data_IF_079770617067
#
_entry.id   IF_079770617067
#
_cell.length_a   1.000
_cell.length_b   1.000
_cell.length_c   1.000
_cell.angle_alpha   90.00
_cell.angle_beta   90.00
_cell.angle_gamma   90.00
#
_symmetry.space_group_name_H-M   'P 1'
#
loop_
_entity.id
_entity.type
_entity.pdbx_description
1 polymer ?
#
# COMPACT_ATOMS: atom_id res chain seq x y z
N UNK A 1 0.65 6.70 5.23
CA UNK A 1 -0.13 6.97 6.56
C UNK A 1 -1.19 7.68 6.31
N UNK A 2 -2.14 7.65 6.85
CA UNK A 2 -3.86 8.09 5.94
C UNK A 2 -4.60 7.19 6.74
N UNK A 3 -6.20 7.54 6.38
CA UNK A 3 -7.33 6.84 6.13
C UNK A 3 -7.22 5.35 5.52
N UNK A 4 -7.74 4.71 6.45
CA UNK A 4 -7.33 3.57 5.36
C UNK A 4 -8.82 3.57 4.56
N UNK A 5 -8.73 3.45 2.68
CA UNK A 5 -10.05 3.22 1.78
C UNK A 5 -9.65 3.05 0.85
N UNK A 6 -10.09 1.77 0.21
CA UNK A 6 -10.13 1.28 -0.93
C UNK A 6 -9.27 2.01 -2.37
N UNK A 7 -9.79 3.29 -2.72
CA UNK A 7 -9.53 4.23 -3.26
C UNK A 7 -7.78 4.37 -3.30
N UNK A 8 -7.41 4.62 -2.02
CA UNK A 8 -6.08 4.74 -1.65
C UNK A 8 -4.90 3.89 -1.65
N UNK A 9 -5.32 2.87 -2.13
CA UNK A 9 -4.68 1.39 -2.31
C UNK A 9 -3.69 0.96 -1.39
N UNK A 10 -3.43 1.35 -0.33
CA UNK A 10 -2.87 0.89 0.72
C UNK A 10 -3.10 -0.96 0.80
N UNK A 11 -3.67 -1.57 0.11
CA UNK A 11 -3.51 -2.52 -0.92
C UNK A 11 -2.69 -3.07 -1.67
N UNK A 12 -2.42 -2.07 -2.08
CA UNK A 12 -1.36 -2.05 -3.35
C UNK A 12 -0.35 -2.41 -2.72
N UNK A 13 0.31 -0.97 -2.01
CA UNK A 13 1.43 -1.67 -0.99
C UNK A 13 1.82 -2.56 -0.54
N UNK A 14 0.46 -3.07 -0.07
CA UNK A 14 0.58 -5.02 0.60
C UNK A 14 1.22 -5.83 -0.63
N UNK A 15 0.30 -5.82 -1.44
CA UNK A 15 0.81 -6.66 -2.52
C UNK A 15 2.48 -6.73 -2.86
N UNK A 16 2.77 -5.38 -2.84
CA UNK A 16 4.41 -5.36 -3.12
C UNK A 16 5.13 -5.20 -1.59
N UNK A 17 4.41 -5.60 -0.71
CA UNK A 17 4.91 -6.40 0.64
C UNK A 17 5.19 -7.45 0.24
N UNK A 18 3.94 -8.36 -0.33
CA UNK A 18 4.53 -9.55 -0.19
C UNK A 18 5.20 -10.21 -1.72
N UNK A 19 5.36 -9.14 -2.50
CA UNK A 19 6.33 -9.47 -3.66
C UNK A 19 7.73 -9.15 -3.58
N UNK A 20 8.27 -8.20 -2.63
CA UNK A 20 9.32 -8.75 -1.87
C UNK A 20 10.03 -9.67 -0.93
N UNK A 21 8.67 -10.07 -0.10
CA UNK A 21 8.86 -11.59 0.52
C UNK A 21 9.38 -12.57 -0.58
N UNK A 22 8.37 -12.34 -1.48
CA UNK A 22 9.13 -13.65 -2.26
C UNK A 22 10.54 -13.42 -2.60
N UNK A 23 11.09 -12.18 -3.35
CA UNK A 23 12.33 -11.43 -3.83
C UNK A 23 13.09 -12.31 -3.19
N UNK A 24 13.13 -11.96 -1.62
CA UNK A 24 13.83 -12.17 -0.68
C UNK A 24 14.26 -13.56 -0.54
N UNK A 25 13.47 -14.31 -0.25
CA UNK A 25 13.47 -15.70 -0.30
C UNK A 25 13.88 -16.46 -1.64
N UNK A 26 13.75 -15.99 -2.90
CA UNK A 26 14.34 -16.40 -3.89
C UNK A 26 15.74 -15.95 -4.00
N UNK A 27 16.10 -15.18 -2.83
CA UNK A 27 17.87 -14.48 -2.72
C UNK A 27 18.19 -13.82 -3.35
N UNK A 28 17.32 -13.08 -3.96
CA UNK A 28 17.54 -11.65 -4.25
C UNK A 28 17.85 -10.46 -3.11
N UNK A 29 19.37 -9.91 -3.87
CA UNK A 29 19.65 -9.18 -2.89
C UNK A 29 18.68 -7.57 -2.89
N UNK A 30 18.30 -6.89 -2.26
CA UNK A 30 17.19 -6.04 -1.85
C UNK A 30 18.03 -4.83 -1.08
N UNK A 31 17.37 -3.39 -1.24
CA UNK A 31 17.52 -2.15 -0.22
C UNK A 31 16.95 -2.79 1.02
N UNK A 32 17.03 -2.76 2.09
CA UNK A 32 16.24 -2.68 3.26
C UNK A 32 15.53 -1.72 3.39
N UNK A 33 14.45 -1.94 3.80
CA UNK A 33 13.09 -1.19 3.66
C UNK A 33 12.48 -1.61 5.35
N UNK A 34 12.30 -0.28 6.14
CA UNK A 34 10.88 -0.53 6.84
C UNK A 34 8.92 0.13 5.95
N UNK A 35 8.40 -0.43 5.89
CA UNK A 35 6.91 -0.09 5.28
C UNK A 35 6.20 0.19 6.48
N UNK A 36 5.77 1.36 6.86
CA UNK A 36 4.92 2.06 7.73
C UNK A 36 3.71 2.55 7.63
N UNK A 37 2.84 1.70 7.74
CA UNK A 37 1.19 1.83 7.44
C UNK A 37 0.65 2.41 9.11
N UNK A 38 0.11 3.76 8.95
CA UNK A 38 -0.84 4.04 9.86
C UNK A 38 -2.41 4.34 9.50
N UNK A 39 -3.36 4.70 10.26
CA UNK A 39 -4.69 5.35 9.78
C UNK A 39 -5.94 4.79 10.57
N UNK A 40 -7.05 4.93 10.27
CA UNK A 40 -8.25 4.58 10.60
C UNK A 40 -9.11 4.44 9.70
N UNK A 41 -10.06 3.18 9.86
CA UNK A 41 -10.97 2.49 8.97
C UNK A 41 -12.27 3.39 9.92
N UNK A 42 -13.22 3.40 9.06
CA UNK A 42 -14.92 4.24 9.59
C UNK A 42 -15.44 2.95 10.04
N UNK A 43 -16.07 2.98 10.97
CA UNK A 43 -16.76 1.99 11.83
C UNK A 43 -17.31 1.31 10.68
N UNK A 44 -17.52 1.05 10.45
CA UNK A 44 -19.13 0.77 9.12
C UNK A 44 -18.52 0.16 7.90
N UNK A 45 -17.01 0.78 7.81
CA UNK A 45 -16.52 0.32 6.40
C UNK A 45 -15.67 -1.49 6.35
N UNK A 46 -16.36 -1.94 6.15
CA UNK A 46 -15.90 -3.99 5.74
C UNK A 46 -14.77 -3.68 5.15
N UNK A 47 -14.73 -3.15 4.33
CA UNK A 47 -13.18 -3.26 3.26
C UNK A 47 -11.87 -2.70 3.63
N UNK A 48 -12.00 -1.77 4.77
CA UNK A 48 -11.04 -0.75 4.63
C UNK A 48 -10.54 -1.68 6.24
N UNK A 49 -11.79 -2.61 6.79
CA UNK A 49 -11.06 -3.32 8.40
C UNK A 49 -10.50 -4.23 7.51
N UNK A 50 -10.70 -4.89 6.47
CA UNK A 50 -9.87 -6.20 5.93
C UNK A 50 -8.81 -5.47 4.78
N UNK A 51 -8.33 -4.35 5.02
CA UNK A 51 -7.05 -4.10 4.43
C UNK A 51 -6.10 -3.58 5.61
N UNK A 52 -6.67 -3.28 6.98
CA UNK A 52 -5.96 -3.54 8.28
C UNK A 52 -5.51 -4.80 8.47
N UNK A 53 -6.69 -6.05 8.49
CA UNK A 53 -6.32 -7.14 8.77
C UNK A 53 -5.22 -7.92 8.27
N UNK A 54 -5.51 -7.71 6.63
CA UNK A 54 -4.36 -8.16 5.45
C UNK A 54 -2.66 -7.34 5.59
N UNK A 55 -2.96 -6.14 6.07
CA UNK A 55 -1.79 -5.34 6.29
C UNK A 55 -0.77 -5.94 7.89
N UNK A 56 -1.94 -6.48 8.65
CA UNK A 56 -1.33 -6.60 9.71
C UNK A 56 -0.81 -8.01 9.63
N UNK A 57 -1.62 -9.12 8.99
CA UNK A 57 -1.29 -10.59 8.64
C UNK A 57 0.13 -10.70 8.46
N UNK A 58 0.51 -9.76 7.14
CA UNK A 58 1.40 -9.91 6.23
C UNK A 58 2.69 -9.51 7.09
N UNK A 59 2.22 -8.17 7.93
CA UNK A 59 3.53 -7.92 9.22
C UNK A 59 3.46 -9.25 9.97
N UNK A 60 2.80 -10.04 10.66
CA UNK A 60 3.19 -11.03 11.48
C UNK A 60 3.85 -12.22 11.31
N UNK A 61 3.63 -12.34 9.55
CA UNK A 61 4.31 -13.35 9.10
C UNK A 61 6.10 -12.53 8.65
N UNK A 62 5.72 -11.82 7.80
CA UNK A 62 7.26 -11.27 7.27
C UNK A 62 7.87 -10.44 8.35
N UNK A 63 7.89 -10.19 10.12
CA UNK A 63 8.27 -9.94 10.70
C UNK A 63 9.05 -10.81 11.58
N UNK A 64 8.23 -12.10 11.88
CA UNK A 64 8.61 -12.88 12.06
C UNK A 64 9.57 -14.30 11.80
N UNK A 65 9.37 -13.81 10.45
CA UNK A 65 10.87 -14.66 9.04
C UNK A 65 12.40 -14.21 9.56
N UNK A 66 13.23 -15.48 9.80
CA UNK A 66 14.46 -15.11 9.82
C UNK A 66 14.76 -14.41 8.94
N UNK A 67 14.64 -14.61 7.64
CA UNK A 67 15.09 -14.16 6.34
C UNK A 67 14.51 -13.26 5.99
N UNK A 68 13.83 -12.60 6.52
CA UNK A 68 13.30 -10.73 6.34
C UNK A 68 14.19 -10.02 7.60
N UNK A 69 15.08 -10.83 8.24
CA UNK A 69 15.67 -9.79 9.46
C UNK A 69 17.08 -8.78 8.63
N UNK A 70 16.87 -7.73 8.95
CA UNK A 70 17.87 -6.44 8.78
C UNK A 70 17.56 -6.15 7.05
N UNK A 71 16.48 -7.02 6.40
CA UNK A 71 15.97 -6.38 4.75
C UNK A 71 14.81 -5.87 4.91
N UNK A 72 13.27 -6.58 5.77
CA UNK A 72 11.78 -6.04 5.24
C UNK A 72 11.39 -6.04 6.42
N UNK A 73 10.57 -4.89 7.00
CA UNK A 73 9.79 -4.78 8.18
C UNK A 73 8.72 -3.67 7.90
N UNK A 74 7.59 -4.71 8.39
CA UNK A 74 6.44 -4.15 8.29
C UNK A 74 5.29 -3.61 9.50
N UNK A 75 5.43 -2.15 9.74
CA UNK A 75 4.55 -1.66 11.03
C UNK A 75 3.64 -1.43 10.29
N UNK A 76 2.63 -1.45 11.21
CA UNK A 76 1.04 -0.91 11.05
C UNK A 76 1.06 0.24 12.81
N UNK A 77 0.81 1.07 12.38
CA UNK A 77 1.04 1.85 13.56
C UNK A 77 -0.80 2.29 14.26
N UNK A 78 -1.09 1.37 15.53
CA UNK A 78 -2.29 1.94 16.62
C UNK A 78 -2.41 3.02 16.53
N UNK A 79 -4.08 3.48 16.39
CA UNK A 79 -4.40 4.38 17.26
C UNK A 79 -3.69 5.70 16.61
N UNK A 80 -3.22 5.39 15.03
CA UNK A 80 -2.62 6.93 14.35
C UNK A 80 -3.19 8.35 14.95
N UNK A 81 -2.62 9.21 14.88
CA UNK A 81 -3.06 11.01 15.63
C UNK A 81 -2.17 11.79 15.06
N UNK A 82 -2.34 13.13 15.01
CA UNK A 82 -1.63 14.09 14.35
C UNK A 82 -0.49 13.87 15.71
N UNK A 83 -0.70 13.98 16.81
CA UNK A 83 1.01 13.57 17.11
C UNK A 83 2.31 12.49 16.99
N UNK A 84 1.23 11.17 16.60
CA UNK A 84 1.94 10.53 15.88
C UNK A 84 2.52 10.46 14.50
N UNK A 85 1.74 11.98 14.17
CA UNK A 85 2.12 12.17 12.62
C UNK A 85 3.31 12.57 12.74
N UNK A 86 3.47 13.65 13.51
CA UNK A 86 4.88 14.63 14.23
C UNK A 86 5.96 13.58 14.18
N UNK A 87 5.67 12.57 14.60
CA UNK A 87 6.83 11.79 14.00
C UNK A 87 7.26 11.22 12.83
N UNK A 88 5.83 10.64 12.65
CA UNK A 88 6.10 9.62 11.06
C UNK A 88 6.62 10.56 9.78
N UNK A 89 5.98 11.61 9.74
CA UNK A 89 6.65 12.72 8.89
C UNK A 89 7.85 13.02 8.23
N UNK A 90 8.87 13.32 9.47
CA UNK A 90 10.28 13.68 9.59
C UNK A 90 11.06 12.00 9.72
N UNK A 91 10.78 10.84 9.59
CA UNK A 91 10.86 9.52 9.51
C UNK A 91 11.12 9.16 8.41
N UNK A 92 10.58 9.56 7.74
CA UNK A 92 10.25 8.75 6.27
C UNK A 92 11.05 9.32 4.62
N UNK A 93 11.84 8.42 4.39
CA UNK A 93 12.76 8.29 2.91
C UNK A 93 11.91 9.12 1.99
N UNK A 94 10.81 8.37 2.07
CA UNK A 94 9.64 7.89 0.57
C UNK A 94 8.24 8.06 1.43
N UNK A 95 7.17 8.75 0.67
CA UNK A 95 5.73 8.86 0.74
C UNK A 95 5.28 8.62 -0.12
N UNK A 96 4.61 7.13 -0.17
CA UNK A 96 3.73 6.20 -1.27
C UNK A 96 2.20 7.48 -1.36
N UNK A 97 2.06 7.84 -2.33
CA UNK A 97 0.73 8.74 -2.90
C UNK A 97 0.03 8.15 -3.76
N UNK A 98 -0.35 6.59 -3.49
CA UNK A 98 -1.08 5.89 -4.50
C UNK A 98 -2.23 6.04 -4.81
N UNK A 99 -3.15 6.65 -4.55
CA UNK A 99 -4.39 6.50 -4.80
C UNK A 99 -4.60 6.28 -6.08
N UNK A 100 -5.68 5.75 -6.84
CA UNK A 100 -6.50 5.83 -7.95
C UNK A 100 -6.91 7.18 -8.37
N UNK A 101 -6.27 7.51 -10.10
CA UNK A 101 -6.21 8.92 -10.15
C UNK A 101 -7.67 9.32 -10.49
N UNK A 102 -7.76 11.16 -10.23
CA UNK A 102 -9.19 11.30 -9.81
C UNK A 102 -10.13 10.79 -8.94
N UNK A 103 -9.78 10.30 -7.73
CA UNK A 103 -10.01 10.26 -6.65
C UNK A 103 -9.66 10.73 -5.53
N UNK A 104 -8.67 11.35 -5.39
CA UNK A 104 -8.33 11.97 -4.40
C UNK A 104 -8.28 13.74 -4.42
N UNK A 105 -9.26 14.32 -3.76
CA UNK A 105 -9.31 15.97 -3.73
C UNK A 105 -8.08 16.73 -3.94
N UNK A 106 -7.24 16.56 -2.58
CA UNK A 106 -6.23 17.51 -2.52
C UNK A 106 -5.03 16.11 -2.21
N UNK A 107 -5.11 15.89 -0.42
CA UNK A 107 -4.85 15.23 0.60
C UNK A 107 -3.55 16.31 0.79
N UNK A 108 -3.24 15.86 2.30
CA UNK A 108 -2.74 16.80 2.92
C UNK A 108 -0.90 16.18 3.43
N UNK A 109 -1.28 14.65 3.66
CA UNK A 109 0.23 14.00 4.07
C UNK A 109 1.16 13.96 3.16
N UNK A 110 0.56 14.05 1.43
CA UNK A 110 1.61 14.31 0.78
C UNK A 110 2.56 15.54 0.32
N UNK A 111 1.61 16.27 0.94
CA UNK A 111 2.56 18.09 1.26
C UNK A 111 3.37 17.67 2.62
N UNK A 112 2.89 17.33 3.67
CA UNK A 112 3.61 17.19 4.84
C UNK A 112 4.93 16.27 5.18
N UNK A 113 4.86 15.05 3.93
CA UNK A 113 5.91 14.20 3.56
C UNK A 113 6.71 14.78 3.00
N UNK A 114 6.69 15.49 1.85
CA UNK A 114 7.55 16.25 1.04
C UNK A 114 8.12 17.57 1.68
N UNK A 115 7.30 18.43 2.69
CA UNK A 115 8.01 19.30 3.28
C UNK A 115 9.03 18.83 4.61
N UNK A 116 8.84 17.54 5.01
CA UNK A 116 9.90 17.28 5.93
C UNK A 116 11.11 16.02 5.08
N UNK A 117 11.15 15.88 3.53
CA UNK A 117 12.34 15.68 2.90
C UNK A 117 11.86 14.17 2.38
N UNK A 118 11.17 13.27 2.43
CA UNK A 118 10.63 12.73 1.78
C UNK A 118 10.03 12.75 0.27
N UNK A 119 10.56 11.71 -0.46
CA UNK A 119 10.81 11.65 -1.75
C UNK A 119 9.34 10.73 -2.22
N UNK A 120 8.24 11.39 -2.99
CA UNK A 120 7.43 11.11 -3.53
C UNK A 120 7.09 9.99 -4.62
N UNK A 121 6.38 8.90 -3.95
CA UNK A 121 6.16 7.83 -5.17
C UNK A 121 4.77 8.04 -5.38
N UNK A 122 4.07 8.40 -6.63
CA UNK A 122 2.71 8.40 -6.55
C UNK A 122 1.94 8.76 -8.09
N UNK A 123 1.10 8.62 -7.95
CA UNK A 123 -0.47 8.77 -9.04
C UNK A 123 -0.43 10.45 -9.51
N UNK A 124 -1.08 10.75 -10.49
CA UNK A 124 -1.46 12.07 -10.88
C UNK A 124 -2.69 11.93 -10.48
N UNK A 125 -2.88 12.36 -8.96
CA UNK A 125 -3.88 12.26 -8.40
C UNK A 125 -3.93 13.57 -6.84
N UNK A 126 -4.79 14.52 -7.08
CA UNK A 126 -5.20 15.55 -6.13
C UNK A 126 -3.66 16.81 -5.77
N UNK A 127 -3.39 17.02 -5.05
CA UNK A 127 -1.97 17.68 -4.74
C UNK A 127 -0.66 16.86 -5.16
N UNK A 128 -0.28 15.92 -5.41
CA UNK A 128 0.42 15.15 -6.45
C UNK A 128 0.77 15.43 -7.87
N UNK A 129 -0.11 16.29 -8.18
CA UNK A 129 0.18 17.34 -9.68
C UNK A 129 0.90 18.38 -9.36
N UNK A 130 0.66 19.24 -8.20
CA UNK A 130 1.54 20.54 -8.24
C UNK A 130 2.42 20.22 -7.66
N UNK A 131 2.80 19.09 -7.13
CA UNK A 131 3.93 18.38 -6.09
C UNK A 131 5.42 18.21 -7.32
N UNK A 132 4.39 17.31 -7.71
CA UNK A 132 5.35 16.68 -8.91
C UNK A 132 5.68 17.86 -9.50
N UNK A 133 5.02 19.42 -10.55
CA UNK A 133 5.12 20.58 -10.90
C UNK A 133 6.52 21.50 -9.88
N UNK A 134 5.96 21.77 -8.70
CA UNK A 134 6.74 22.24 -8.17
C UNK A 134 8.62 21.45 -7.95
N UNK A 135 8.78 19.96 -7.86
CA UNK A 135 10.19 19.74 -7.38
C UNK A 135 10.74 19.52 -8.17
N UNK A 136 9.88 19.22 -9.51
CA UNK A 136 10.36 18.75 -11.14
C UNK A 136 10.10 16.88 -11.20
N UNK A 137 9.99 17.31 -12.54
CA UNK A 137 9.33 15.58 -12.72
C UNK A 137 10.71 14.18 -12.24
N UNK A 138 11.81 15.11 -11.94
CA UNK A 138 12.88 13.88 -12.56
C UNK A 138 12.98 13.83 -10.41
N UNK A 139 12.19 14.44 -9.83
CA UNK A 139 12.43 14.50 -8.36
C UNK A 139 10.80 13.88 -8.01
N UNK A 140 10.08 13.39 -8.50
CA UNK A 140 8.99 12.57 -8.53
C UNK A 140 9.23 11.07 -8.77
N UNK A 141 8.67 9.71 -8.07
CA UNK A 141 8.88 8.75 -8.89
C UNK A 141 7.45 8.57 -9.27
N UNK A 142 6.99 9.30 -10.56
CA UNK A 142 5.59 8.90 -11.41
C UNK A 142 5.08 7.14 -11.67
N UNK A 143 4.09 6.76 -10.98
CA UNK A 143 3.24 5.73 -11.27
C UNK A 143 1.94 5.61 -12.00
N UNK A 144 1.44 4.81 -12.97
CA UNK A 144 0.40 4.32 -12.36
C UNK A 144 0.01 5.37 -13.57
N UNK A 145 -1.97 4.90 -14.20
CA UNK A 145 -2.57 5.65 -15.24
C UNK A 145 -2.72 6.96 -14.62
N UNK A 146 -3.14 8.13 -15.66
CA UNK A 146 -3.87 9.15 -15.30
C UNK A 146 -5.46 8.64 -15.49
N UNK A 147 -6.00 9.88 -14.95
CA UNK A 147 -7.55 10.22 -14.90
C UNK A 147 -8.31 9.64 -15.80
N UNK A 148 -7.85 9.98 -16.92
CA UNK A 148 -8.43 10.01 -18.70
C UNK A 148 -7.98 8.49 -19.40
N UNK A 149 -7.08 7.86 -19.00
CA UNK A 149 -6.54 6.69 -19.18
C UNK A 149 -7.56 5.58 -17.40
N UNK A 150 -7.53 5.92 -16.94
CA UNK A 150 -8.26 5.02 -16.06
C UNK A 150 -9.97 4.92 -16.25
N UNK A 151 -10.64 6.18 -17.32
CA UNK A 151 -12.00 6.27 -17.33
C UNK A 151 -12.33 5.29 -18.61
N UNK A 152 -10.90 5.46 -20.15
CA UNK A 152 -11.05 4.54 -20.63
C UNK A 152 -10.97 3.05 -20.78
N UNK A 153 -10.44 2.62 -19.33
CA UNK A 153 -10.44 1.34 -18.95
C UNK A 153 -11.31 0.80 -18.59
N UNK A 154 -12.23 1.81 -17.47
CA UNK A 154 -13.55 1.35 -17.08
C UNK A 154 -14.67 1.54 -18.63
N UNK A 155 -14.46 2.14 -19.53
CA UNK A 155 -15.37 2.16 -20.43
C UNK A 155 -15.34 1.18 -21.47
N UNK A 156 -14.05 0.32 -21.09
CA UNK A 156 -13.58 -0.79 -22.64
C UNK A 156 -13.33 -2.37 -21.45
N UNK A 157 -14.42 -2.32 -20.54
CA UNK A 157 -14.62 -3.54 -19.57
C UNK A 157 -13.13 -3.80 -19.99
N UNK A 158 -12.32 -3.53 -18.52
CA UNK A 158 -10.97 -3.54 -18.18
C UNK A 158 -11.11 -5.02 -17.42
N UNK A 159 -10.32 -6.16 -18.34
CA UNK A 159 -10.18 -7.30 -17.28
C UNK A 159 -8.64 -7.36 -16.66
N UNK A 160 -8.64 -7.68 -15.24
CA UNK A 160 -7.52 -7.43 -14.75
C UNK A 160 -6.35 -8.66 -14.91
N UNK A 161 -6.72 -9.77 -15.02
CA UNK A 161 -6.10 -11.00 -15.66
C UNK A 161 -4.98 -10.98 -17.19
N UNK A 162 -5.47 -9.81 -17.20
CA UNK A 162 -4.45 -9.62 -18.80
C UNK A 162 -3.44 -8.31 -17.99
N UNK A 163 -3.45 -8.20 -17.24
CA UNK A 163 -1.90 -7.26 -16.51
C UNK A 163 -1.31 -7.97 -15.36
N UNK A 164 -1.50 -9.21 -14.79
CA UNK A 164 -1.05 -10.26 -13.89
C UNK A 164 0.26 -10.80 -14.56
N UNK A 165 1.35 -10.20 -14.45
CA UNK A 165 2.27 -10.99 -14.66
C UNK A 165 2.80 -11.96 -13.61
N UNK A 166 3.84 -12.43 -14.19
CA UNK A 166 4.29 -14.00 -13.44
C UNK A 166 4.43 -13.57 -12.58
N UNK A 167 5.30 -12.89 -12.03
CA UNK A 167 5.33 -12.12 -10.37
C UNK A 167 4.14 -11.77 -9.29
N UNK A 168 3.52 -10.90 -10.00
CA UNK A 168 1.88 -10.19 -9.17
C UNK A 168 1.14 -11.40 -9.05
N UNK A 169 1.24 -12.57 -10.45
CA UNK A 169 0.55 -13.83 -10.12
C UNK A 169 0.77 -14.94 -9.09
N UNK A 170 2.45 -14.89 -8.98
CA UNK A 170 3.28 -15.86 -7.55
C UNK A 170 2.74 -14.85 -6.24
N UNK A 171 2.44 -14.05 -6.24
CA UNK A 171 2.19 -13.24 -4.74
C UNK A 171 0.39 -13.60 -4.24
N UNK A 172 -0.08 -13.03 -5.75
CA UNK A 172 -1.55 -13.36 -5.41
C UNK A 172 -1.83 -14.88 -4.99
N UNK A 173 -1.22 -16.20 -5.60
CA UNK A 173 -1.28 -17.46 -5.56
C UNK A 173 -0.40 -17.34 -3.77
N UNK A 174 -0.02 -17.24 -2.91
CA UNK A 174 0.34 -16.81 -2.00
C UNK A 174 -0.05 -16.84 -1.13
N UNK A 175 -0.79 -15.56 -1.42
CA UNK A 175 -2.40 -14.94 -0.55
C UNK A 175 -3.23 -15.99 -0.27
N UNK A 176 -4.00 -16.24 -1.63
CA UNK A 176 -5.06 -17.12 -1.67
C UNK A 176 -4.60 -18.77 -1.26
N UNK A 177 -3.41 -18.83 -1.03
CA UNK A 177 -3.01 -20.30 -0.55
C UNK A 177 -2.77 -19.76 1.41
N UNK A 178 -3.29 -18.86 1.75
CA UNK A 178 -3.44 -18.73 3.42
C UNK A 178 -2.36 -18.30 3.63
N UNK A 179 -1.17 -18.55 3.31
CA UNK A 179 0.02 -18.21 3.56
C UNK A 179 0.53 -17.24 4.58
N UNK A 180 -0.22 -16.10 4.66
CA UNK A 180 -0.61 -14.95 5.31
C UNK A 180 -1.41 -14.72 6.56
N UNK A 181 -2.32 -15.61 6.73
CA UNK A 181 -3.43 -15.78 7.35
C UNK A 181 -3.80 -17.36 7.89
N UNK A 182 -3.29 -17.41 9.18
CA UNK A 182 -3.10 -18.82 10.02
C UNK A 182 -4.79 -18.72 10.39
N UNK A 183 -5.84 -18.21 10.19
CA UNK A 183 -7.11 -17.96 10.70
C UNK A 183 -8.10 -17.74 9.96
N UNK A 184 -7.65 -16.85 8.91
CA UNK A 184 -8.79 -16.20 7.84
C UNK A 184 -8.38 -16.90 6.34
N UNK A 185 -8.94 -18.18 5.83
CA UNK A 185 -9.24 -18.13 4.34
C UNK A 185 -10.00 -17.28 3.78
N UNK A 186 -9.07 -16.06 3.26
CA UNK A 186 -10.09 -15.13 2.29
C UNK A 186 -10.83 -15.96 1.05
N UNK A 187 -11.75 -16.67 1.44
CA UNK A 187 -12.68 -17.32 0.58
C UNK A 187 -14.01 -16.50 0.72
N UNK A 188 -14.68 -16.55 -0.14
CA UNK A 188 -15.97 -16.15 -0.37
C UNK A 188 -16.93 -15.76 0.30
N UNK A 189 -16.98 -16.94 1.62
CA UNK A 189 -17.49 -17.06 2.74
C UNK A 189 -17.01 -16.34 4.06
N UNK A 190 -15.80 -15.97 4.32
CA UNK A 190 -14.86 -15.48 5.21
C UNK A 190 -16.22 -14.05 5.70
N UNK A 191 -17.28 -13.63 4.87
CA UNK A 191 -18.44 -12.33 5.32
C UNK A 191 -19.14 -13.00 7.14
N UNK A 192 -18.97 -14.04 6.87
CA UNK A 192 -19.49 -14.80 8.35
C UNK A 192 -19.12 -15.03 9.13
N UNK A 193 -17.69 -15.20 9.47
CA UNK A 193 -16.49 -15.22 10.28
C UNK A 193 -15.82 -14.89 11.34
N UNK A 194 -16.04 -13.21 10.64
CA UNK A 194 -15.32 -11.84 12.10
C UNK A 194 -15.90 -12.71 13.60
N UNK A 195 -15.16 -13.88 13.88
CA UNK A 195 -15.57 -13.66 15.43
C UNK A 195 -13.96 -14.37 15.95
N UNK A 196 -12.94 -13.65 15.65
CA UNK A 196 -12.06 -14.09 16.33
C UNK A 196 -11.45 -12.56 17.35
#
# INVERSE_FOLDING_TARGET
VKRIHEYKRQHLLALWIVHQYLRIKNGVDVVPRTVIFGGKAAPGYYMAKLIVQFICDIAEVVNSDPDMKGKLCVVFLPNYSVKLGEKVYPAADLSEQISTAGKEASGTGNMKFQMNGALTIGTLDGANVEIRDLVGAENFFLFGKNEEEIGELQKNHYDPQHYIGTELGEAIRLIEGGHFSACLLYTSDAADDIRC
#
